data_IF_802837589550
#
_entry.id   IF_802837589550
#
_cell.length_a   1.000
_cell.length_b   1.000
_cell.length_c   1.000
_cell.angle_alpha   90.00
_cell.angle_beta   90.00
_cell.angle_gamma   90.00
#
_symmetry.space_group_name_H-M   'P 1'
#
loop_
_entity.id
_entity.type
_entity.pdbx_description
1 polymer ?
#
# COMPACT_ATOMS: atom_id res chain seq x y z
N UNK A 1 20.44 -15.31 -13.36
CA UNK A 1 21.12 -14.35 -13.95
C UNK A 1 20.62 -13.06 -13.20
N UNK A 2 20.89 -12.03 -12.56
CA UNK A 2 20.39 -11.17 -12.01
C UNK A 2 19.87 -9.99 -13.02
N UNK A 3 18.64 -9.31 -13.14
CA UNK A 3 18.24 -7.96 -13.31
C UNK A 3 18.52 -6.56 -12.95
N UNK A 4 19.32 -5.83 -13.43
CA UNK A 4 19.48 -4.65 -13.36
C UNK A 4 18.62 -3.45 -13.78
N UNK A 5 18.25 -2.99 -12.96
CA UNK A 5 17.14 -1.34 -13.58
C UNK A 5 18.63 -0.36 -13.84
N UNK A 6 18.08 0.14 -14.73
CA UNK A 6 18.58 1.56 -14.78
C UNK A 6 17.94 2.76 -13.78
N UNK A 7 18.20 3.56 -12.93
CA UNK A 7 17.09 4.33 -12.12
C UNK A 7 17.01 5.80 -12.98
N UNK A 8 17.67 6.09 -13.86
CA UNK A 8 17.12 6.93 -14.25
C UNK A 8 16.51 6.51 -15.90
N UNK A 9 16.22 5.70 -16.51
CA UNK A 9 15.00 5.39 -17.40
C UNK A 9 14.21 4.40 -17.57
N UNK A 10 14.83 3.32 -16.38
CA UNK A 10 13.84 1.89 -16.27
C UNK A 10 14.36 1.28 -16.91
N UNK A 11 15.23 1.38 -17.80
CA UNK A 11 15.91 -0.24 -18.52
C UNK A 11 16.13 -1.05 -17.84
N UNK A 12 15.89 -2.09 -18.51
CA UNK A 12 16.08 -3.59 -17.58
C UNK A 12 17.13 -4.40 -17.85
N UNK A 13 18.34 -4.58 -17.65
CA UNK A 13 19.17 -5.41 -18.11
C UNK A 13 19.37 -7.07 -17.41
N UNK A 14 19.72 -7.91 -18.00
CA UNK A 14 19.83 -9.36 -17.89
C UNK A 14 21.50 -9.48 -17.87
N UNK A 15 22.23 -9.92 -16.69
CA UNK A 15 23.24 -10.55 -16.73
C UNK A 15 23.74 -11.09 -15.16
N UNK A 16 25.04 -11.40 -14.74
CA UNK A 16 25.92 -11.30 -13.76
C UNK A 16 25.93 -9.84 -12.85
N UNK A 17 26.69 -8.77 -13.81
CA UNK A 17 26.73 -7.83 -13.47
C UNK A 17 26.24 -6.57 -14.28
N UNK A 18 25.71 -5.36 -13.55
CA UNK A 18 25.27 -4.23 -14.11
C UNK A 18 26.16 -3.79 -15.36
N UNK A 19 25.44 -3.22 -16.41
CA UNK A 19 26.25 -3.55 -17.75
C UNK A 19 27.09 -1.67 -17.35
N UNK A 20 28.20 -1.37 -17.96
CA UNK A 20 29.38 -0.44 -18.15
C UNK A 20 28.58 1.00 -18.00
N UNK A 21 27.31 0.71 -19.25
CA UNK A 21 26.65 1.66 -19.63
C UNK A 21 25.16 1.42 -20.18
N UNK A 22 24.10 2.08 -19.75
CA UNK A 22 22.93 2.08 -19.84
C UNK A 22 22.71 1.80 -21.51
N UNK A 23 22.58 0.79 -22.32
CA UNK A 23 21.73 1.21 -23.52
C UNK A 23 21.02 2.15 -24.16
N UNK A 24 20.08 2.38 -23.15
CA UNK A 24 19.33 3.11 -23.47
C UNK A 24 19.70 4.78 -23.42
N UNK A 25 20.18 5.24 -22.05
CA UNK A 25 20.12 6.05 -21.67
C UNK A 25 21.61 6.76 -21.40
N UNK A 26 22.44 5.79 -22.01
CA UNK A 26 24.48 6.27 -21.58
C UNK A 26 24.83 6.94 -20.55
N UNK A 27 23.91 6.12 -19.20
CA UNK A 27 24.51 6.03 -17.78
C UNK A 27 25.46 5.47 -17.66
N UNK A 28 26.43 5.83 -16.72
CA UNK A 28 27.53 4.75 -16.31
C UNK A 28 26.75 3.86 -15.04
N UNK A 29 27.15 2.29 -14.76
CA UNK A 29 27.02 0.95 -14.21
C UNK A 29 26.25 1.48 -12.98
N UNK A 30 27.22 2.63 -12.51
CA UNK A 30 26.86 3.02 -10.89
C UNK A 30 25.12 3.64 -10.82
N UNK A 31 24.55 4.00 -11.98
CA UNK A 31 22.99 4.27 -12.05
C UNK A 31 22.15 3.03 -11.94
N UNK A 32 22.28 1.90 -11.83
CA UNK A 32 21.91 0.69 -11.69
C UNK A 32 21.56 -0.12 -10.53
N UNK A 33 20.45 -0.45 -10.08
CA UNK A 33 20.30 -0.98 -8.87
C UNK A 33 19.82 -2.49 -9.70
N UNK A 34 20.68 -3.55 -8.78
CA UNK A 34 20.08 -4.88 -8.66
C UNK A 34 18.46 -5.22 -8.38
N UNK A 35 17.28 -5.61 -9.14
CA UNK A 35 16.09 -5.49 -8.94
C UNK A 35 16.04 -7.43 -8.37
N UNK A 36 15.47 -7.37 -7.61
CA UNK A 36 14.79 -8.84 -6.29
C UNK A 36 14.28 -9.44 -7.60
N UNK A 37 14.96 -11.04 -7.95
CA UNK A 37 14.56 -11.93 -9.34
C UNK A 37 13.31 -12.24 -8.74
N UNK A 38 12.43 -12.45 -7.63
CA UNK A 38 11.41 -12.95 -7.44
C UNK A 38 10.51 -11.81 -6.77
N UNK A 39 9.51 -11.50 -7.11
CA UNK A 39 8.22 -10.34 -6.75
C UNK A 39 8.62 -8.68 -6.99
N UNK A 40 7.03 -8.41 -6.72
CA UNK A 40 6.65 -6.83 -6.72
C UNK A 40 7.38 -6.28 -6.54
N UNK A 41 8.03 -5.00 -7.01
CA UNK A 41 8.98 -3.98 -6.78
C UNK A 41 8.25 -2.77 -5.80
N UNK A 42 8.04 -2.49 -4.74
CA UNK A 42 7.35 -2.00 -3.87
C UNK A 42 7.45 -0.46 -4.00
N UNK A 43 7.55 0.54 -4.31
CA UNK A 43 7.87 1.95 -3.93
C UNK A 43 8.40 2.61 -2.42
N UNK A 44 7.44 1.69 -1.47
CA UNK A 44 8.43 1.55 -0.23
C UNK A 44 8.06 -0.02 0.15
N UNK A 45 8.73 -0.12 1.65
CA UNK A 45 8.19 -1.18 2.19
C UNK A 45 7.20 -1.51 3.28
N UNK A 46 6.41 -2.53 2.99
CA UNK A 46 5.52 -3.12 3.91
C UNK A 46 5.45 -3.57 4.62
N UNK A 47 5.95 -3.18 6.01
CA UNK A 47 6.16 -3.91 7.81
C UNK A 47 4.97 -3.25 8.09
N UNK A 48 4.23 -4.11 8.99
CA UNK A 48 3.08 -3.97 9.75
C UNK A 48 3.90 -3.31 11.08
N UNK A 49 3.58 -2.69 11.65
CA UNK A 49 3.99 -2.03 13.22
C UNK A 49 5.11 -1.14 12.84
N UNK A 50 5.32 -0.71 11.88
CA UNK A 50 6.21 0.84 11.11
C UNK A 50 6.38 1.65 12.17
N UNK A 51 4.86 1.97 12.52
CA UNK A 51 5.14 3.14 13.78
C UNK A 51 5.15 3.43 14.90
N UNK A 52 5.38 1.57 15.74
CA UNK A 52 5.38 1.27 16.68
C UNK A 52 6.51 2.37 17.29
N UNK A 53 6.60 2.86 18.56
CA UNK A 53 7.96 3.42 18.93
C UNK A 53 7.80 5.18 18.69
N UNK A 54 6.64 5.21 17.69
CA UNK A 54 6.74 6.90 17.76
C UNK A 54 5.89 7.59 19.05
N UNK A 55 6.07 8.73 18.89
CA UNK A 55 5.32 9.39 19.79
C UNK A 55 3.98 9.46 20.54
N UNK A 56 3.57 9.08 21.72
CA UNK A 56 2.17 8.94 21.61
C UNK A 56 1.02 9.54 21.52
N UNK A 57 1.78 11.12 21.29
CA UNK A 57 0.52 11.71 20.23
C UNK A 57 0.15 11.48 18.89
N UNK A 58 1.56 10.79 18.28
CA UNK A 58 1.20 10.27 17.24
C UNK A 58 0.66 8.93 17.19
N UNK A 59 0.94 7.96 17.98
CA UNK A 59 0.13 6.70 18.18
C UNK A 59 -1.29 7.33 18.50
N UNK A 60 -1.90 8.19 19.02
CA UNK A 60 -3.24 8.35 18.96
C UNK A 60 -4.03 8.86 18.16
N UNK A 61 -2.73 9.98 17.42
CA UNK A 61 -3.60 10.22 15.68
C UNK A 61 -3.58 9.36 14.92
N UNK A 62 -2.89 8.54 14.89
CA UNK A 62 -3.01 7.16 13.83
C UNK A 62 -4.21 6.13 14.49
N UNK A 63 -4.46 6.15 15.90
CA UNK A 63 -5.65 5.19 15.97
C UNK A 63 -6.91 5.98 15.98
N UNK A 64 -6.98 7.52 15.76
CA UNK A 64 -8.00 8.15 15.40
C UNK A 64 -8.58 8.11 14.42
N UNK A 65 -7.49 8.19 13.12
CA UNK A 65 -7.72 8.12 11.86
C UNK A 65 -7.83 6.94 11.47
N UNK A 66 -7.31 5.75 11.89
CA UNK A 66 -8.04 4.49 11.54
C UNK A 66 -9.06 4.18 11.90
N UNK A 67 -9.72 4.85 13.44
CA UNK A 67 -11.41 4.88 13.48
C UNK A 67 -12.30 5.13 12.15
N UNK A 68 -11.68 6.60 12.16
CA UNK A 68 -12.31 7.61 11.57
C UNK A 68 -12.43 6.90 10.07
N UNK A 69 -11.58 6.42 9.40
CA UNK A 69 -11.61 5.89 8.02
C UNK A 69 -12.36 4.46 8.18
N UNK A 70 -12.33 3.79 8.95
CA UNK A 70 -13.75 2.61 9.73
C UNK A 70 -15.03 2.78 9.33
N UNK A 71 -15.12 3.73 9.85
CA UNK A 71 -16.74 4.60 9.99
C UNK A 71 -16.65 5.80 8.98
N UNK A 72 -16.21 5.99 7.91
CA UNK A 72 -16.52 6.14 6.47
C UNK A 72 -16.93 5.37 5.81
N UNK A 73 -16.16 3.93 5.82
CA UNK A 73 -16.30 2.80 5.04
C UNK A 73 -17.67 2.42 4.95
N UNK A 74 -18.52 2.31 6.18
CA UNK A 74 -19.73 2.02 6.81
C UNK A 74 -20.82 3.11 6.15
N UNK A 75 -20.48 4.24 6.45
CA UNK A 75 -20.97 5.69 6.30
C UNK A 75 -21.49 5.72 4.94
N UNK A 76 -20.31 5.74 3.51
CA UNK A 76 -20.70 5.67 2.35
C UNK A 76 -20.69 4.45 1.64
N UNK A 77 -21.01 3.57 2.60
CA UNK A 77 -21.45 2.11 1.56
C UNK A 77 -23.30 2.19 1.91
N UNK A 78 -23.61 2.80 3.08
CA UNK A 78 -24.97 3.27 3.64
C UNK A 78 -25.72 4.31 2.64
N UNK A 79 -24.66 4.96 2.44
CA UNK A 79 -25.61 6.23 1.23
C UNK A 79 -25.28 5.77 -0.25
N UNK A 80 -24.36 5.14 -0.29
CA UNK A 80 -24.46 3.82 -2.07
C UNK A 80 -25.75 3.12 -1.95
N UNK A 81 -25.86 2.85 -1.18
CA UNK A 81 -27.70 1.91 -0.63
C UNK A 81 -28.75 2.91 -1.14
N UNK A 82 -28.52 3.64 -0.57
CA UNK A 82 -29.50 4.49 -0.21
C UNK A 82 -30.01 5.42 -1.85
N UNK A 83 -28.84 5.80 -2.73
CA UNK A 83 -28.95 6.26 -3.98
C UNK A 83 -29.27 5.39 -4.52
N UNK A 84 -28.79 3.85 -4.48
CA UNK A 84 -29.50 3.02 -5.75
C UNK A 84 -30.56 3.09 -5.36
N UNK A 85 -31.39 3.04 -3.89
CA UNK A 85 -33.07 2.78 -3.85
C UNK A 85 -33.75 3.60 -4.15
N UNK A 86 -32.71 4.75 -4.44
CA UNK A 86 -33.94 6.63 -4.74
C UNK A 86 -33.52 6.35 -6.31
N UNK A 87 -33.14 5.10 -7.26
CA UNK A 87 -32.93 5.20 -8.19
C UNK A 87 -31.56 6.10 -9.17
N UNK A 88 -30.62 6.17 -8.32
CA UNK A 88 -29.73 7.22 -8.75
C UNK A 88 -28.14 6.73 -9.07
N UNK A 89 -28.00 5.34 -9.86
CA UNK A 89 -27.28 5.03 -9.78
C UNK A 89 -25.39 5.17 -9.93
N UNK A 90 -25.44 6.57 -10.91
CA UNK A 90 -24.18 7.15 -10.68
C UNK A 90 -23.75 7.53 -9.39
N UNK A 91 -24.44 8.01 -8.55
CA UNK A 91 -23.90 8.39 -7.08
C UNK A 91 -24.12 7.35 -6.77
N UNK A 92 -24.71 6.40 -6.47
CA UNK A 92 -24.51 4.86 -5.76
C UNK A 92 -22.81 4.23 -5.85
N UNK A 93 -22.77 4.38 -6.42
CA UNK A 93 -21.03 3.88 -7.76
C UNK A 93 -20.19 4.80 -6.93
N UNK A 94 -20.84 6.48 -7.23
CA UNK A 94 -19.65 7.10 -6.74
C UNK A 94 -19.84 6.60 -4.70
N UNK A 95 -20.68 6.34 -4.43
CA UNK A 95 -20.52 6.56 -3.17
C UNK A 95 -19.89 4.91 -2.53
N UNK A 96 -19.83 3.85 -3.47
CA UNK A 96 -19.13 2.31 -2.95
C UNK A 96 -18.20 2.29 -3.21
N UNK A 97 -17.27 3.42 -4.59
CA UNK A 97 -15.67 3.77 -4.79
C UNK A 97 -15.14 4.62 -3.97
N UNK A 98 -15.57 5.37 -2.91
CA UNK A 98 -15.51 6.23 -1.96
C UNK A 98 -15.13 5.74 -0.97
N UNK A 99 -16.05 4.61 -0.49
CA UNK A 99 -16.01 3.71 0.77
C UNK A 99 -14.48 2.64 0.77
N UNK A 100 -14.69 2.38 -0.60
CA UNK A 100 -12.94 1.54 -1.02
C UNK A 100 -12.14 2.30 -0.67
N UNK A 101 -11.94 3.47 -1.69
CA UNK A 101 -10.45 4.05 -0.85
C UNK A 101 -10.44 4.67 0.28
N UNK A 102 -12.13 4.66 1.18
CA UNK A 102 -11.38 4.81 3.03
C UNK A 102 -10.88 3.62 3.65
N UNK A 103 -11.45 2.11 2.86
CA UNK A 103 -11.09 1.09 3.26
C UNK A 103 -8.91 1.39 3.17
N UNK A 104 -8.90 1.18 1.97
CA UNK A 104 -7.55 1.33 1.42
C UNK A 104 -7.12 2.21 2.76
N UNK A 105 -7.17 3.61 2.76
CA UNK A 105 -6.67 4.46 3.69
C UNK A 105 -6.61 3.68 5.59
N UNK A 106 -7.64 3.50 5.70
CA UNK A 106 -7.66 2.03 7.29
C UNK A 106 -6.80 1.28 6.73
N UNK A 107 -6.51 0.50 6.01
CA UNK A 107 -5.47 -0.94 6.09
C UNK A 107 -4.56 -0.22 6.37
N UNK A 108 -3.95 0.37 5.28
CA UNK A 108 -2.44 1.49 6.08
C UNK A 108 -2.12 1.64 7.35
N UNK A 109 -3.15 3.26 8.01
CA UNK A 109 -3.72 2.94 9.13
C UNK A 109 -2.87 2.00 10.23
N UNK A 110 -3.90 0.62 9.76
CA UNK A 110 -3.80 -0.27 10.71
C UNK A 110 -2.71 -1.11 10.43
N UNK A 111 -1.97 -1.27 9.18
CA UNK A 111 -0.30 -1.41 9.54
C UNK A 111 0.48 -0.94 9.54
N UNK A 112 0.41 0.60 10.00
CA UNK A 112 1.56 1.30 10.41
C UNK A 112 1.22 0.94 11.90
N UNK A 113 0.17 0.75 12.49
CA UNK A 113 0.20 0.73 13.85
C UNK A 113 0.61 -0.75 14.19
N UNK A 114 0.04 -1.43 13.38
CA UNK A 114 0.42 -2.90 14.22
C UNK A 114 -0.44 -3.77 15.62
N UNK A 115 -1.16 -3.26 15.53
CA UNK A 115 -2.18 -3.23 16.90
C UNK A 115 -2.96 -4.20 16.34
N UNK A 116 -4.19 -4.33 15.29
CA UNK A 116 -5.14 -4.92 14.89
C UNK A 116 -4.88 -6.02 14.22
N UNK A 117 -3.53 -5.91 13.11
CA UNK A 117 -2.97 -6.77 12.26
C UNK A 117 -1.51 -7.28 12.62
N UNK A 118 -1.09 -8.72 12.07
CA UNK A 118 0.41 -9.31 12.29
C UNK A 118 0.62 -9.22 10.63
N UNK A 119 2.12 -9.89 10.89
CA UNK A 119 2.46 -9.77 9.37
C UNK A 119 2.72 -11.49 9.05
N UNK A 120 1.30 -11.91 10.05
CA UNK A 120 1.28 -13.23 10.08
C UNK A 120 0.21 -14.01 9.77
N UNK A 121 -0.14 -14.63 8.65
CA UNK A 121 -1.43 -14.87 8.45
C UNK A 121 -2.38 -15.54 9.38
N UNK A 122 -1.43 -16.87 10.01
CA UNK A 122 -2.12 -17.83 11.40
C UNK A 122 -2.01 -17.08 12.07
N UNK A 123 -1.23 -15.84 12.63
CA UNK A 123 -1.73 -15.00 14.13
C UNK A 123 -3.24 -14.11 13.60
N UNK A 124 -3.24 -13.53 12.69
CA UNK A 124 -4.43 -12.80 12.16
C UNK A 124 -5.62 -13.58 12.25
N UNK A 125 -5.75 -14.95 11.64
CA UNK A 125 -6.96 -15.78 11.93
C UNK A 125 -7.14 -16.63 13.65
N UNK A 126 -6.07 -16.37 14.27
CA UNK A 126 -5.77 -16.59 15.56
C UNK A 126 -6.82 -15.58 16.38
N UNK A 127 -6.24 -14.20 16.15
CA UNK A 127 -6.89 -13.24 16.91
C UNK A 127 -8.05 -12.76 16.49
N UNK A 128 -8.79 -13.49 15.59
CA UNK A 128 -10.53 -13.04 15.46
C UNK A 128 -11.09 -14.54 15.16
N UNK A 129 -10.90 -15.98 15.63
CA UNK A 129 -11.72 -16.61 15.80
C UNK A 129 -12.06 -16.70 17.20
#
# INVERSE_FOLDING_TARGET
>A
MKKWVCTVCGYVYEGENAPEKCPQCGVPASKFKEQASEGMAWACEHEVGVAQGAPEDIMMDLRANFEGECSEVGMYLAMSRVAHREGYPEIGMYWAKAAFEEAEHAAKFAELLGEVVTSSTKKNLEMRV
#
